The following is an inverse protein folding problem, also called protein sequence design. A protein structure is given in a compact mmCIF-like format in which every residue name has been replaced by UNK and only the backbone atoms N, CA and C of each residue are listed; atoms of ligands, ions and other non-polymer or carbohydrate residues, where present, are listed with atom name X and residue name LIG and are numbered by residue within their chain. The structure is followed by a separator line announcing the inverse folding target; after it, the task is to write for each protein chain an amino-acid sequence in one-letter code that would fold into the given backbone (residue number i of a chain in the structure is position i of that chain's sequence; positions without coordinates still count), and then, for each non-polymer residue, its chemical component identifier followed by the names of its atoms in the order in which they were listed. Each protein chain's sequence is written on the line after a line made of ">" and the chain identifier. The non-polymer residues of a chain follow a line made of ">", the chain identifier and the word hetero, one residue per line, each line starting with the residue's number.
data_IF_985682978846
#
_entry.id   IF_985682978846
#
_cell.length_a   1.000
_cell.length_b   1.000
_cell.length_c   1.000
_cell.angle_alpha   90.00
_cell.angle_beta   90.00
_cell.angle_gamma   90.00
#
_symmetry.space_group_name_H-M   'P 1'
#
loop_
_entity.id
_entity.type
_entity.pdbx_description
1 polymer ?
#
# COMPACT_ATOMS: atom_id res chain seq x y z
N UNK A 1 -5.23 -23.49 -15.02
CA UNK A 1 -5.13 -22.60 -14.81
C UNK A 1 -3.78 -21.20 -14.36
N UNK A 2 -3.09 -20.76 -15.16
CA UNK A 2 -1.98 -20.20 -14.41
C UNK A 2 -3.08 -18.95 -14.01
N UNK A 3 -3.44 -18.66 -12.68
CA UNK A 3 -3.80 -17.45 -11.95
C UNK A 3 -2.95 -16.33 -12.83
N UNK A 4 -3.63 -15.34 -13.58
CA UNK A 4 -2.86 -14.04 -14.03
C UNK A 4 -2.21 -13.77 -12.99
N UNK A 5 -0.99 -13.31 -13.31
CA UNK A 5 0.34 -13.40 -12.76
C UNK A 5 -0.30 -11.50 -12.22
N UNK A 6 -1.17 -11.65 -11.17
CA UNK A 6 -1.71 -10.29 -10.17
C UNK A 6 -0.30 -9.98 -9.61
N UNK A 7 0.09 -8.53 -10.04
CA UNK A 7 1.28 -7.73 -9.32
C UNK A 7 0.56 -6.64 -8.70
N UNK A 8 1.02 -6.41 -7.82
CA UNK A 8 0.61 -5.72 -6.45
C UNK A 8 0.22 -4.08 -7.05
N UNK A 9 0.73 -3.53 -8.58
CA UNK A 9 0.23 -2.48 -9.40
C UNK A 9 -0.71 -2.34 -9.79
N UNK A 10 -1.11 -3.95 -10.12
CA UNK A 10 -2.16 -3.92 -11.21
C UNK A 10 -3.54 -4.57 -10.01
N UNK A 11 -3.63 -4.39 -8.61
CA UNK A 11 -4.32 -5.27 -8.04
C UNK A 11 -5.37 -4.11 -7.64
N UNK A 12 -5.30 -2.78 -7.87
CA UNK A 12 -6.62 -2.00 -7.88
C UNK A 12 -5.66 -0.88 -8.90
N UNK A 13 -7.33 -0.13 -9.73
CA UNK A 13 -7.14 0.67 -10.14
C UNK A 13 -7.64 2.09 -9.72
N UNK A 14 -7.07 3.11 -10.38
CA UNK A 14 -7.61 4.70 -9.45
C UNK A 14 -8.48 5.09 -11.05
N UNK A 15 -9.62 4.82 -10.33
CA UNK A 15 -10.82 5.82 -11.51
C UNK A 15 -10.78 7.35 -10.86
N UNK A 16 -10.84 8.27 -12.21
CA UNK A 16 -10.64 9.85 -12.09
C UNK A 16 -11.96 10.13 -11.58
N UNK A 17 -12.25 10.98 -10.14
CA UNK A 17 -13.52 11.48 -9.95
C UNK A 17 -13.53 12.95 -10.99
N UNK A 18 -14.63 12.89 -11.75
CA UNK A 18 -14.77 14.25 -12.65
C UNK A 18 -16.26 14.75 -11.37
N UNK A 19 -16.12 15.37 -11.19
CA UNK A 19 -17.32 17.10 -10.77
C UNK A 19 -17.88 17.41 -12.10
N UNK A 20 -18.97 17.29 -12.28
CA UNK A 20 -20.10 17.71 -12.84
C UNK A 20 -21.29 18.76 -12.40
N UNK A 21 -20.91 19.78 -12.28
CA UNK A 21 -22.22 20.84 -11.98
C UNK A 21 -23.14 21.24 -13.14
N UNK A 22 -25.01 21.07 -12.87
CA UNK A 22 -25.83 22.11 -13.59
C UNK A 22 -25.42 23.49 -13.59
N UNK A 23 -25.46 23.85 -14.61
CA UNK A 23 -25.47 25.71 -14.61
C UNK A 23 -26.38 26.29 -13.73
N UNK A 24 -27.34 25.85 -13.26
CA UNK A 24 -28.12 26.55 -11.97
C UNK A 24 -27.52 26.20 -10.57
N UNK A 25 -26.68 25.21 -10.35
CA UNK A 25 -25.55 25.04 -9.47
C UNK A 25 -24.53 26.52 -9.38
N UNK A 26 -23.92 26.27 -10.80
CA UNK A 26 -22.86 27.47 -11.11
C UNK A 26 -23.36 28.90 -11.00
N UNK A 27 -24.57 29.23 -11.08
CA UNK A 27 -24.77 30.26 -10.97
C UNK A 27 -25.46 30.45 -9.49
N UNK A 28 -25.69 29.24 -8.81
CA UNK A 28 -25.85 29.60 -7.52
C UNK A 28 -24.17 30.03 -7.08
N UNK A 29 -23.83 29.15 -6.91
CA UNK A 29 -22.22 29.00 -6.24
C UNK A 29 -21.41 30.53 -6.37
N UNK A 30 -21.51 30.72 -7.61
CA UNK A 30 -21.46 32.71 -8.16
C UNK A 30 -22.11 33.40 -7.01
N UNK A 31 -23.16 33.45 -6.98
CA UNK A 31 -24.27 34.20 -5.78
C UNK A 31 -23.31 34.31 -4.11
N UNK A 32 -22.75 32.61 -3.62
CA UNK A 32 -22.93 31.86 -2.74
C UNK A 32 -21.27 32.88 -2.23
N UNK A 33 -19.99 32.67 -3.59
CA UNK A 33 -18.98 33.47 -3.73
C UNK A 33 -18.97 35.37 -2.90
N UNK A 34 -19.85 35.73 -3.63
CA UNK A 34 -19.92 36.90 -3.28
C UNK A 34 -20.59 37.56 -2.26
N UNK A 35 -21.40 36.36 -1.87
CA UNK A 35 -21.83 36.36 0.26
C UNK A 35 -20.61 36.11 0.79
N UNK A 36 -20.02 35.49 0.38
CA UNK A 36 -18.63 34.67 1.51
C UNK A 36 -17.44 35.45 1.21
N UNK A 37 -17.44 35.84 0.60
CA UNK A 37 -15.90 36.17 0.33
C UNK A 37 -15.13 37.07 0.96
N UNK A 38 -15.30 37.68 2.40
CA UNK A 38 -15.39 37.59 3.29
C UNK A 38 -14.63 36.72 4.77
N UNK A 39 -15.81 35.86 4.44
CA UNK A 39 -15.81 35.21 5.63
C UNK A 39 -14.89 33.25 5.35
N UNK A 40 -14.53 33.52 4.16
CA UNK A 40 -13.98 31.97 3.66
C UNK A 40 -12.52 32.10 3.51
N UNK A 41 -11.79 33.04 3.94
CA UNK A 41 -10.28 32.78 4.09
C UNK A 41 -9.90 31.84 4.88
N UNK A 42 -10.14 30.33 5.01
CA UNK A 42 -9.13 29.55 5.44
C UNK A 42 -7.78 29.44 4.63
N UNK A 43 -6.76 30.07 5.36
CA UNK A 43 -5.56 29.37 4.68
C UNK A 43 -4.90 28.45 5.03
N UNK A 44 -5.99 27.43 5.10
CA UNK A 44 -5.49 26.07 6.27
C UNK A 44 -4.63 25.43 4.81
N UNK A 45 -4.60 25.67 3.37
CA UNK A 45 -4.14 25.56 2.52
C UNK A 45 -2.38 25.54 2.65
N UNK A 46 -2.11 26.86 3.15
CA UNK A 46 -0.83 27.48 3.31
C UNK A 46 -0.03 27.31 4.48
N UNK A 47 -1.07 26.58 5.73
CA UNK A 47 -0.65 25.80 6.99
C UNK A 47 0.83 24.94 6.56
N UNK A 48 2.22 25.60 7.33
CA UNK A 48 3.11 25.15 7.53
C UNK A 48 3.09 23.62 8.95
N UNK A 49 2.08 23.99 9.51
CA UNK A 49 2.13 23.62 10.84
C UNK A 49 1.34 21.91 10.64
N UNK A 50 2.40 21.09 9.69
CA UNK A 50 1.67 19.99 9.43
C UNK A 50 2.32 18.34 9.64
N UNK A 51 4.02 18.82 10.97
CA UNK A 51 4.33 17.69 11.53
C UNK A 51 4.11 16.83 12.05
N UNK A 52 2.32 16.70 12.42
CA UNK A 52 2.20 15.82 12.94
C UNK A 52 1.24 14.86 12.44
N UNK A 53 1.20 15.15 10.86
CA UNK A 53 0.10 14.43 9.77
C UNK A 53 1.17 13.59 9.70
N UNK A 54 2.45 14.00 9.10
CA UNK A 54 3.65 13.48 8.13
C UNK A 54 4.14 12.62 9.79
N UNK A 55 4.16 12.94 10.97
CA UNK A 55 4.71 11.84 11.70
C UNK A 55 3.54 10.60 11.99
N UNK A 56 2.12 10.74 11.76
CA UNK A 56 1.33 9.48 12.18
C UNK A 56 1.24 8.94 10.32
N UNK A 57 1.70 9.42 9.84
CA UNK A 57 1.79 8.45 8.24
C UNK A 57 3.01 7.50 8.19
N UNK A 58 3.98 8.39 8.70
CA UNK A 58 5.21 7.30 8.87
C UNK A 58 5.32 6.33 9.93
N UNK A 59 4.11 6.28 11.04
CA UNK A 59 4.13 5.55 12.04
C UNK A 59 3.68 4.09 11.56
N UNK A 60 2.21 4.71 10.45
CA UNK A 60 1.72 3.47 9.53
C UNK A 60 2.24 2.94 8.87
N UNK A 61 3.40 3.45 8.18
CA UNK A 61 3.91 3.11 7.46
C UNK A 61 5.49 1.79 8.14
N UNK A 62 5.76 2.25 9.48
CA UNK A 62 6.43 1.20 9.64
C UNK A 62 5.71 0.14 10.37
N UNK A 63 4.01 0.25 10.79
CA UNK A 63 3.56 -0.91 11.33
C UNK A 63 3.40 -1.79 10.39
N UNK A 64 2.84 -1.31 8.87
CA UNK A 64 2.86 -2.24 7.55
C UNK A 64 4.06 -2.57 7.30
N UNK A 65 5.22 -2.22 7.11
CA UNK A 65 6.31 -2.73 6.98
C UNK A 65 6.89 -3.84 7.87
N UNK A 66 6.46 -3.56 8.97
CA UNK A 66 6.59 -4.84 9.81
C UNK A 66 6.13 -6.13 9.61
N UNK A 67 5.07 -5.82 9.73
CA UNK A 67 3.67 -6.74 9.10
C UNK A 67 4.34 -7.96 7.93
N UNK A 68 4.73 -7.07 7.37
CA UNK A 68 5.33 -7.36 5.72
C UNK A 68 6.42 -8.07 6.50
N UNK A 69 7.49 -8.03 6.94
CA UNK A 69 8.45 -8.35 7.20
C UNK A 69 7.99 -9.59 7.80
N UNK A 70 7.38 -10.10 9.13
CA UNK A 70 7.09 -11.16 9.67
C UNK A 70 6.16 -11.67 8.72
N UNK A 71 5.55 -11.49 7.75
CA UNK A 71 5.32 -12.49 6.61
C UNK A 71 5.87 -13.03 5.62
N UNK A 72 7.18 -12.08 5.41
CA UNK A 72 8.60 -12.64 4.79
C UNK A 72 9.12 -13.33 5.42
N UNK A 73 9.37 -13.29 6.66
CA UNK A 73 10.15 -14.64 7.70
C UNK A 73 9.05 -15.61 7.58
N UNK A 74 8.03 -16.00 8.03
CA UNK A 74 6.92 -16.58 7.76
C UNK A 74 6.85 -17.42 6.49
N UNK A 75 7.10 -16.82 5.32
CA UNK A 75 7.28 -17.42 4.10
C UNK A 75 8.70 -18.32 3.80
N UNK A 76 10.02 -17.43 4.68
CA UNK A 76 11.48 -18.32 4.12
C UNK A 76 11.55 -19.42 5.10
N UNK A 77 10.49 -19.30 6.16
CA UNK A 77 10.72 -20.67 7.12
C UNK A 77 9.50 -22.04 6.31
N UNK A 78 8.54 -21.46 5.79
CA UNK A 78 7.86 -22.51 5.21
C UNK A 78 8.84 -22.92 3.91
N UNK A 79 9.49 -22.11 3.01
CA UNK A 79 10.17 -22.48 1.72
C UNK A 79 11.56 -23.81 2.34
N UNK A 80 12.32 -23.23 3.68
CA UNK A 80 13.18 -23.75 4.30
C UNK A 80 12.25 -25.47 4.78
N UNK A 81 11.08 -25.92 5.50
CA UNK A 81 10.46 -26.52 6.05
C UNK A 81 10.34 -28.11 4.25
N UNK A 82 9.70 -27.00 3.42
CA UNK A 82 9.59 -27.45 2.14
C UNK A 82 10.66 -27.98 1.54
N UNK A 83 11.82 -27.48 1.76
CA UNK A 83 13.00 -27.83 1.16
C UNK A 83 13.53 -29.19 1.60
N UNK A 84 13.28 -29.23 2.76
CA UNK A 84 13.67 -30.50 3.77
C UNK A 84 12.89 -31.29 3.26
N UNK A 85 11.51 -31.45 3.46
CA UNK A 85 10.65 -32.34 3.19
C UNK A 85 10.59 -33.15 1.87
N UNK A 86 11.27 -32.33 0.73
CA UNK A 86 11.58 -32.58 -0.84
C UNK A 86 12.86 -33.32 -0.56
N UNK A 87 13.46 -33.07 0.19
CA UNK A 87 14.91 -33.83 0.24
C UNK A 87 15.29 -35.21 1.06
N UNK A 88 13.90 -35.02 1.88
CA UNK A 88 14.04 -36.25 2.60
C UNK A 88 12.84 -37.60 1.91
N UNK A 89 11.74 -36.76 0.79
CA UNK A 89 11.48 -37.75 -0.02
C UNK A 89 12.31 -38.41 -1.30
N UNK A 90 13.20 -37.46 -1.63
CA UNK A 90 14.47 -38.04 -2.66
C UNK A 90 15.11 -39.16 -2.38
N UNK A 91 15.15 -38.95 -0.99
CA UNK A 91 16.02 -40.38 -0.37
C UNK A 91 15.10 -41.33 -0.01
N UNK A 92 13.81 -40.97 0.08
CA UNK A 92 13.09 -42.38 0.66
C UNK A 92 12.76 -42.83 -0.60
N UNK A 93 12.90 -41.85 -1.81
CA UNK A 93 12.25 -42.60 -3.10
C UNK A 93 13.40 -43.08 -3.87
N UNK A 94 14.53 -42.86 -4.00
CA UNK A 94 15.38 -43.72 -4.21
C UNK A 94 16.02 -44.90 -3.40
N UNK A 95 15.23 -44.68 -2.17
CA UNK A 95 15.70 -46.57 -1.06
C UNK A 95 14.41 -47.20 -1.37
N UNK A 96 13.58 -47.06 -1.90
CA UNK A 96 12.07 -47.42 -1.91
C UNK A 96 11.93 -47.79 -3.40
N UNK A 97 12.27 -48.79 -4.40
CA UNK A 97 11.81 -48.91 -5.75
C UNK A 97 10.59 -49.06 -6.32
N UNK A 98 9.63 -49.41 -5.12
CA UNK A 98 8.21 -49.93 -5.67
C UNK A 98 6.74 -49.87 -4.77
N UNK A 99 7.09 -48.75 -3.53
CA UNK A 99 5.47 -48.93 -2.59
C UNK A 99 4.98 -47.50 -3.07
N UNK A 100 3.78 -47.26 -3.10
CA UNK A 100 2.60 -46.42 -2.95
C UNK A 100 2.50 -44.97 -2.79
N UNK A 101 1.97 -44.37 -3.84
CA UNK A 101 1.62 -42.96 -3.58
C UNK A 101 0.91 -43.06 -2.30
N UNK A 102 2.10 -41.81 -1.17
CA UNK A 102 1.67 -41.40 0.36
C UNK A 102 0.70 -40.26 -0.15
N UNK A 103 -0.91 -40.61 0.28
CA UNK A 103 -1.58 -39.91 0.16
C UNK A 103 -1.62 -39.02 1.22
N UNK A 104 -1.23 -39.09 2.55
CA UNK A 104 -0.90 -38.41 4.00
C UNK A 104 0.22 -37.46 3.31
N UNK A 105 1.03 -37.65 2.52
CA UNK A 105 1.98 -36.49 2.30
C UNK A 105 1.53 -35.30 1.30
N UNK A 106 0.78 -35.94 0.45
CA UNK A 106 0.08 -34.52 0.00
C UNK A 106 -1.10 -33.74 0.78
N UNK A 107 -1.40 -34.25 1.65
CA UNK A 107 -2.54 -33.80 2.96
C UNK A 107 -1.48 -32.62 3.78
N UNK A 108 -0.35 -33.32 4.27
CA UNK A 108 0.24 -32.55 4.77
C UNK A 108 0.94 -31.01 4.12
N UNK A 109 1.54 -31.73 2.85
CA UNK A 109 2.00 -30.20 1.56
C UNK A 109 1.32 -29.47 1.58
N UNK A 110 -0.60 -29.74 1.17
CA UNK A 110 -1.95 -29.33 1.26
C UNK A 110 -2.26 -28.22 2.54
N UNK A 111 -1.50 -28.86 3.54
CA UNK A 111 -2.06 -27.88 4.78
C UNK A 111 -0.81 -27.03 5.33
N UNK A 112 0.47 -27.38 4.87
CA UNK A 112 1.29 -25.83 4.72
C UNK A 112 1.25 -24.56 3.93
N UNK A 113 0.19 -24.65 2.98
CA UNK A 113 0.54 -23.95 1.81
C UNK A 113 -0.03 -22.40 2.12
N UNK A 114 1.14 -21.61 2.10
CA UNK A 114 0.93 -19.87 2.98
C UNK A 114 0.07 -19.40 1.68
N UNK A 115 -0.69 -18.88 1.68
CA UNK A 115 -1.97 -18.18 1.19
C UNK A 115 -0.68 -16.59 1.22
N UNK A 116 -0.68 -16.65 -0.23
CA UNK A 116 0.21 -15.08 -0.75
C UNK A 116 -0.13 -13.93 -1.10
N UNK A 117 -2.06 -14.31 -1.00
CA UNK A 117 -2.61 -12.74 -1.01
C UNK A 117 -2.57 -11.81 0.09
N UNK A 118 -2.31 -11.71 1.03
CA UNK A 118 -2.06 -11.02 2.25
C UNK A 118 -1.03 -10.47 2.22
N UNK A 119 0.33 -10.86 1.96
CA UNK A 119 1.65 -10.07 0.92
C UNK A 119 1.11 -9.19 0.27
N UNK A 120 0.23 -10.23 -0.62
CA UNK A 120 0.09 -8.75 -2.33
C UNK A 120 -0.45 -7.50 -1.96
N UNK A 121 -1.29 -7.52 -0.56
CA UNK A 121 -2.46 -6.60 -0.51
C UNK A 121 -1.20 -5.21 0.50
N UNK A 122 -0.37 -6.22 1.88
CA UNK A 122 0.79 -5.53 2.68
C UNK A 122 1.22 -4.61 1.53
N UNK A 123 1.59 -5.29 0.01
CA UNK A 123 2.87 -5.05 -0.51
C UNK A 123 1.96 -3.20 -0.95
N UNK A 124 0.26 -3.23 -1.65
CA UNK A 124 -0.33 -2.49 -1.99
C UNK A 124 -0.40 -1.41 -1.09
N UNK A 125 -0.70 -1.27 0.35
CA UNK A 125 -0.52 -0.69 1.33
C UNK A 125 0.80 -0.07 1.53
N UNK A 126 1.72 -0.45 1.39
CA UNK A 126 3.29 0.02 1.54
C UNK A 126 3.59 0.82 0.45
N UNK A 127 3.32 0.58 -0.80
CA UNK A 127 3.46 1.14 -2.04
C UNK A 127 2.19 2.54 -1.89
N UNK A 128 0.52 2.67 -1.84
CA UNK A 128 0.31 3.87 -1.36
C UNK A 128 0.57 4.40 -0.26
N UNK A 129 1.01 4.26 0.89
CA UNK A 129 1.38 4.97 1.97
C UNK A 129 2.92 5.82 1.54
N UNK A 130 3.44 5.08 0.53
CA UNK A 130 4.89 5.64 -0.10
C UNK A 130 4.68 7.00 -0.77
N UNK A 131 3.47 6.62 -1.87
CA UNK A 131 2.75 7.84 -2.56
C UNK A 131 2.32 9.03 -1.78
N UNK A 132 1.41 8.52 -0.66
CA UNK A 132 1.66 10.20 0.36
C UNK A 132 2.55 10.96 0.97
N UNK A 133 3.04 10.02 1.54
CA UNK A 133 4.35 10.76 2.09
C UNK A 133 4.96 11.86 1.18
N UNK A 134 5.35 11.41 -0.47
CA UNK A 134 5.73 11.73 -1.64
C UNK A 134 5.24 12.86 -1.54
N UNK A 135 3.86 12.87 -1.84
CA UNK A 135 2.48 13.99 -2.25
C UNK A 135 3.00 15.14 -1.45
N UNK A 136 2.79 14.62 0.33
CA UNK A 136 2.78 14.96 1.58
C UNK A 136 3.96 15.91 1.38
N UNK A 137 5.57 15.91 1.41
CA UNK A 137 6.28 16.35 1.23
C UNK A 137 6.62 17.19 0.11
N UNK A 138 6.17 16.81 -0.88
CA UNK A 138 6.15 17.64 -2.31
C UNK A 138 5.11 19.09 -1.97
N UNK A 139 4.33 19.03 -1.44
CA UNK A 139 3.59 19.93 -0.99
C UNK A 139 4.11 20.98 0.10
N UNK A 140 4.18 19.94 1.45
CA UNK A 140 5.24 20.77 2.20
C UNK A 140 6.27 21.74 1.67
N UNK A 141 7.23 21.38 0.72
CA UNK A 141 8.78 22.32 0.31
C UNK A 141 7.90 22.91 -0.55
N UNK A 142 6.93 22.98 -1.70
CA UNK A 142 6.35 23.47 -1.99
C UNK A 142 5.66 25.14 -1.14
N UNK A 143 5.31 25.03 -0.48
CA UNK A 143 4.89 26.33 0.74
C UNK A 143 5.69 26.30 1.50
N UNK A 144 7.05 25.91 1.40
CA UNK A 144 8.38 26.61 2.34
C UNK A 144 8.45 27.23 1.43
N UNK A 145 9.02 27.26 0.12
CA UNK A 145 9.41 27.85 -1.05
C UNK A 145 8.53 29.33 -1.36
N UNK A 146 7.56 28.90 -1.08
CA UNK A 146 6.50 30.15 -1.52
C UNK A 146 6.93 31.02 -0.06
N UNK A 147 6.76 30.47 0.95
CA UNK A 147 7.24 31.49 2.26
C UNK A 147 8.42 31.82 2.14
N UNK A 148 9.66 31.75 2.14
CA UNK A 148 10.75 31.47 1.79
C UNK A 148 10.50 32.91 0.73
N UNK A 149 10.15 32.83 -0.40
CA UNK A 149 10.22 33.80 -1.83
C UNK A 149 9.17 34.83 -1.24
N UNK A 150 8.37 35.16 -0.32
CA UNK A 150 7.41 36.01 0.41
C UNK A 150 8.45 36.66 1.46
N UNK A 151 9.31 35.89 2.34
CA UNK A 151 10.33 36.40 3.24
C UNK A 151 11.57 37.68 2.64
N UNK A 152 11.48 37.39 1.48
CA UNK A 152 12.80 37.69 0.55
C UNK A 152 12.68 39.21 0.04
N UNK A 153 11.50 39.13 -0.23
CA UNK A 153 10.95 39.93 -0.96
C UNK A 153 10.47 41.37 0.54
N UNK A 154 10.78 41.11 1.59
CA UNK A 154 10.04 42.31 2.77
C UNK A 154 12.23 42.83 3.01
#
# INVERSE_FOLDING_TARGET
>A
AKLASLNFETLFEELPVVFKNSHLVNSLLCEIDEQTRLSSKSNSFLDLGTNGNLERQLRSLIDCVDEFSADALRYTNYQKQLQRQQSRRNQRDSNRRNDGYDEDFERMTKMFSQSRRNALVTASQINHQCDNITEFTAQGLAKLFMAQAVHEKQ
#
